data_IF_298401886185
#
_entry.id   IF_298401886185
#
_cell.length_a   1.000
_cell.length_b   1.000
_cell.length_c   1.000
_cell.angle_alpha   90.00
_cell.angle_beta   90.00
_cell.angle_gamma   90.00
#
_symmetry.space_group_name_H-M   'P 1'
#
loop_
_entity.id
_entity.type
_entity.pdbx_description
1 polymer ?
#
# COMPACT_ATOMS: atom_id res chain seq x y z
N UNK A 1 -2.61 -32.69 -13.51
CA UNK A 1 -2.40 -31.25 -12.60
C UNK A 1 -1.58 -30.66 -13.13
N UNK A 2 -2.50 -29.66 -13.88
CA UNK A 2 -2.10 -27.85 -13.97
C UNK A 2 -1.58 -27.59 -12.92
N UNK A 3 -0.16 -27.08 -12.75
CA UNK A 3 0.18 -26.07 -11.62
C UNK A 3 0.09 -24.91 -12.52
N UNK A 4 -1.07 -24.53 -13.00
CA UNK A 4 -1.23 -22.77 -13.72
C UNK A 4 -1.03 -21.80 -12.30
N UNK A 5 0.06 -21.46 -12.19
CA UNK A 5 -0.26 -19.75 -11.89
C UNK A 5 -1.23 -19.15 -11.05
N UNK A 6 -0.96 -19.66 -9.88
CA UNK A 6 -1.21 -18.96 -8.70
C UNK A 6 -0.34 -18.89 -7.52
N UNK A 7 1.03 -17.93 -7.47
CA UNK A 7 1.26 -17.25 -6.54
C UNK A 7 0.24 -16.52 -5.82
N UNK A 8 0.21 -16.42 -4.63
CA UNK A 8 -0.62 -15.45 -3.51
C UNK A 8 -1.17 -14.40 -4.02
N UNK A 9 -2.71 -14.28 -4.16
CA UNK A 9 -3.35 -13.58 -5.86
C UNK A 9 -3.33 -12.23 -5.33
N UNK A 10 -2.89 -11.53 -4.24
CA UNK A 10 -2.58 -10.48 -4.12
C UNK A 10 -1.28 -9.84 -2.40
N UNK A 11 -1.00 -8.93 -2.36
CA UNK A 11 -0.32 -8.69 -0.81
C UNK A 11 -1.21 -8.64 -0.22
N UNK A 12 -2.18 -8.68 0.33
CA UNK A 12 -3.63 -8.56 1.08
C UNK A 12 -3.40 -10.00 1.56
N UNK A 13 -3.84 -11.18 0.30
CA UNK A 13 -4.00 -12.70 0.37
C UNK A 13 -2.33 -12.80 1.31
N UNK A 14 -1.15 -12.54 1.21
CA UNK A 14 -0.10 -13.10 1.47
C UNK A 14 -0.64 -13.11 3.35
N UNK A 15 -1.33 -11.92 3.54
CA UNK A 15 -0.80 -11.71 5.51
C UNK A 15 -2.73 -12.12 5.33
N UNK A 16 -3.56 -13.01 4.71
CA UNK A 16 -5.06 -13.28 5.41
C UNK A 16 -6.07 -12.10 5.61
N UNK A 17 -5.53 -10.75 5.02
CA UNK A 17 -6.10 -9.60 5.15
C UNK A 17 -7.22 -9.47 3.80
N UNK A 18 -7.89 -8.30 4.26
CA UNK A 18 -9.31 -7.88 3.21
C UNK A 18 -8.58 -6.89 2.53
N UNK A 19 -8.42 -6.98 0.89
CA UNK A 19 -8.12 -6.10 -0.14
C UNK A 19 -8.97 -4.40 0.06
N UNK A 20 -8.39 -4.03 1.54
CA UNK A 20 -8.34 -2.54 1.93
C UNK A 20 -7.72 -1.68 1.83
N UNK A 21 -8.49 -0.29 1.29
CA UNK A 21 -7.22 1.00 1.82
C UNK A 21 -7.11 1.68 3.03
N UNK A 22 -7.99 1.54 3.99
CA UNK A 22 -8.32 1.84 5.55
C UNK A 22 -7.82 0.08 6.06
N UNK A 23 -6.31 -0.10 6.38
CA UNK A 23 -5.70 -0.88 6.78
C UNK A 23 -5.61 -0.35 8.31
N UNK A 24 -5.88 -2.06 9.41
CA UNK A 24 -5.49 -1.74 10.96
C UNK A 24 -4.15 -2.34 10.63
N UNK A 25 -3.44 -1.34 10.96
CA UNK A 25 -1.48 -1.77 11.07
C UNK A 25 -1.22 -2.93 11.97
N UNK A 26 -2.09 -3.11 13.45
CA UNK A 26 -2.28 -3.36 14.55
C UNK A 26 -2.30 -5.27 13.70
N UNK A 27 -3.41 -5.20 13.16
CA UNK A 27 -3.86 -6.64 12.29
C UNK A 27 -2.85 -7.06 11.25
N UNK A 28 -2.36 -6.14 10.31
CA UNK A 28 -0.94 -6.05 9.79
C UNK A 28 0.37 -6.57 10.62
N UNK A 29 0.51 -6.37 11.50
CA UNK A 29 1.70 -6.43 12.45
C UNK A 29 1.96 -7.87 12.74
N UNK A 30 0.39 -8.39 13.49
CA UNK A 30 0.41 -9.77 14.00
C UNK A 30 0.56 -10.61 13.17
N UNK A 31 -0.36 -10.17 11.41
CA UNK A 31 -0.44 -11.31 10.27
C UNK A 31 1.14 -10.99 9.85
N UNK A 32 1.88 -10.49 10.07
CA UNK A 32 3.25 -10.36 9.70
C UNK A 32 4.14 -11.02 10.41
N UNK A 33 4.32 -10.69 11.82
CA UNK A 33 4.77 -12.19 12.45
C UNK A 33 4.33 -13.65 12.33
N UNK A 34 3.41 -13.44 12.09
CA UNK A 34 2.92 -15.55 11.89
C UNK A 34 3.18 -15.65 10.63
N UNK A 35 3.28 -14.84 9.85
CA UNK A 35 3.98 -15.88 8.18
C UNK A 35 5.22 -15.57 8.64
N UNK A 36 5.98 -14.79 8.74
CA UNK A 36 7.49 -14.34 9.22
C UNK A 36 7.97 -15.55 10.08
N UNK A 37 6.91 -16.00 11.09
CA UNK A 37 7.74 -17.04 11.88
C UNK A 37 7.60 -18.70 11.29
N UNK A 38 6.98 -18.62 10.25
CA UNK A 38 6.74 -19.55 9.41
C UNK A 38 7.92 -19.83 8.35
N UNK A 39 8.07 -18.75 7.59
CA UNK A 39 9.10 -18.64 6.68
C UNK A 39 10.97 -17.93 6.81
N UNK A 40 10.91 -17.66 8.64
CA UNK A 40 12.54 -17.15 8.81
C UNK A 40 13.39 -17.86 8.62
N UNK A 41 14.23 -17.54 7.64
CA UNK A 41 15.42 -18.51 7.16
C UNK A 41 16.12 -19.56 8.53
N UNK A 42 16.08 -18.60 9.77
CA UNK A 42 16.66 -19.53 11.07
C UNK A 42 15.68 -20.74 11.22
N UNK A 43 14.64 -21.05 11.12
CA UNK A 43 13.70 -22.09 11.48
C UNK A 43 14.43 -23.31 9.65
N UNK A 44 15.00 -23.08 9.23
CA UNK A 44 15.55 -23.80 7.84
C UNK A 44 16.96 -24.03 7.46
N UNK A 45 17.53 -24.96 7.03
CA UNK A 45 19.15 -25.04 6.84
C UNK A 45 18.88 -26.04 5.28
N UNK A 46 20.37 -26.11 4.93
CA UNK A 46 20.51 -26.37 3.54
C UNK A 46 19.64 -26.09 2.90
N UNK A 47 19.52 -26.66 1.27
CA UNK A 47 18.46 -26.27 0.28
C UNK A 47 17.33 -25.46 0.59
N UNK A 48 16.64 -25.56 1.57
CA UNK A 48 15.52 -24.46 2.11
C UNK A 48 15.84 -23.37 2.44
N UNK A 49 16.93 -23.42 2.92
CA UNK A 49 17.14 -21.92 3.42
C UNK A 49 17.11 -20.65 2.66
N UNK A 50 17.69 -20.92 0.91
CA UNK A 50 17.74 -19.73 0.07
C UNK A 50 16.29 -19.73 0.04
N UNK A 51 15.32 -20.76 -0.02
CA UNK A 51 14.04 -20.65 -0.58
C UNK A 51 13.60 -19.39 0.98
N UNK A 52 13.75 -19.87 1.84
CA UNK A 52 12.85 -19.37 2.95
C UNK A 52 13.58 -17.85 3.06
N UNK A 53 15.08 -17.73 2.85
CA UNK A 53 15.26 -16.26 2.73
C UNK A 53 14.54 -16.10 2.09
N UNK A 54 14.62 -15.93 0.58
CA UNK A 54 13.26 -15.30 -0.33
C UNK A 54 12.53 -15.07 0.18
N UNK A 55 11.69 -16.14 0.66
CA UNK A 55 9.99 -15.78 1.40
C UNK A 55 9.86 -14.24 2.21
N UNK A 56 11.15 -14.83 3.19
CA UNK A 56 11.05 -14.13 4.40
C UNK A 56 11.38 -12.26 3.76
N UNK A 57 12.43 -12.16 2.82
CA UNK A 57 12.60 -11.09 2.26
C UNK A 57 11.43 -10.11 1.06
N UNK A 58 10.67 -11.00 0.75
CA UNK A 58 9.37 -11.03 -0.33
C UNK A 58 8.32 -10.43 1.09
N UNK A 59 7.91 -11.06 2.06
CA UNK A 59 7.14 -10.55 3.92
C UNK A 59 7.32 -9.46 3.83
N UNK A 60 8.66 -8.78 4.56
CA UNK A 60 9.10 -7.71 4.55
C UNK A 60 9.04 -7.17 3.40
N UNK A 61 9.05 -7.05 2.53
CA UNK A 61 8.85 -6.21 1.57
C UNK A 61 7.17 -5.43 1.18
N UNK A 62 6.89 -7.04 1.10
CA UNK A 62 5.13 -6.56 1.11
C UNK A 62 4.48 -6.21 2.55
N UNK A 63 5.10 -6.28 3.79
CA UNK A 63 4.67 -5.64 4.85
C UNK A 63 4.84 -4.25 5.13
N UNK A 64 6.42 -3.75 4.74
CA UNK A 64 6.62 -2.53 4.65
C UNK A 64 5.45 -1.81 3.49
N UNK A 65 5.73 -2.13 2.57
CA UNK A 65 5.18 -1.47 1.28
C UNK A 65 3.06 -1.68 1.62
N UNK A 66 2.92 -2.40 2.55
CA UNK A 66 1.72 -1.92 2.95
C UNK A 66 1.59 -1.44 4.63
N UNK A 67 2.43 -1.01 5.23
CA UNK A 67 2.83 -0.21 5.77
C UNK A 67 2.67 1.23 5.64
N UNK A 68 3.27 1.69 4.81
CA UNK A 68 3.23 3.10 3.92
C UNK A 68 1.83 3.36 3.18
N UNK A 69 0.66 4.57 3.42
CA UNK A 69 -0.31 4.46 3.04
C UNK A 69 -0.22 4.67 1.11
N UNK A 70 1.12 5.96 0.75
CA UNK A 70 1.43 5.84 -0.45
C UNK A 70 1.59 4.60 -1.13
N UNK A 71 2.67 3.83 -0.86
CA UNK A 71 2.87 2.87 -1.42
C UNK A 71 1.61 1.57 -1.48
N UNK A 72 0.71 1.28 -0.85
CA UNK A 72 -0.26 0.59 -0.78
C UNK A 72 -1.25 1.25 -1.56
N UNK A 73 -1.60 2.83 -2.01
CA UNK A 73 -2.37 3.59 -2.82
C UNK A 73 -2.05 3.12 -4.17
N UNK A 74 -0.72 3.08 -4.34
CA UNK A 74 0.08 2.98 -5.41
C UNK A 74 -0.14 1.42 -5.99
N UNK A 75 0.02 0.32 -4.93
CA UNK A 75 -0.24 -0.86 -5.50
C UNK A 75 -1.90 -1.31 -5.65
N UNK A 76 -2.64 -0.67 -4.65
CA UNK A 76 -4.04 -0.97 -5.41
C UNK A 76 -4.39 -0.39 -6.68
N UNK A 77 -3.88 0.97 -6.81
CA UNK A 77 -3.98 1.47 -8.18
C UNK A 77 -3.56 0.46 -9.51
N UNK A 78 -2.31 0.35 -8.91
CA UNK A 78 -1.50 -1.08 -10.11
C UNK A 78 -2.35 -2.11 -10.89
N UNK A 79 -3.06 -2.87 -9.09
CA UNK A 79 -3.62 -3.96 -9.38
C UNK A 79 -5.40 -3.55 -10.26
N UNK A 80 -5.76 -2.54 -9.88
CA UNK A 80 -6.80 -2.14 -10.59
C UNK A 80 -6.75 -1.82 -12.29
N UNK A 81 -5.26 -1.59 -12.54
CA UNK A 81 -4.91 -1.07 -14.15
C UNK A 81 -5.36 0.66 -13.87
N UNK A 82 -5.31 1.38 -13.00
CA UNK A 82 -5.35 2.87 -13.02
C UNK A 82 -3.51 3.10 -12.59
N UNK A 83 -2.37 2.97 -13.04
CA UNK A 83 -1.13 3.13 -12.63
C UNK A 83 -0.69 3.48 -13.60
N UNK A 84 0.05 4.52 -14.62
CA UNK A 84 0.62 5.54 -13.65
C UNK A 84 -0.14 6.35 -13.29
N UNK A 85 -0.41 7.52 -12.50
CA UNK A 85 -1.32 8.41 -11.80
C UNK A 85 -1.22 9.23 -12.93
N UNK A 86 -1.59 9.99 -13.98
CA UNK A 86 -1.55 11.02 -14.70
C UNK A 86 -1.42 12.50 -13.58
N UNK A 87 -1.06 13.49 -14.39
CA UNK A 87 -1.27 15.02 -13.59
C UNK A 87 -2.32 15.27 -14.16
N UNK A 88 -2.48 16.14 -12.50
CA UNK A 88 -3.96 16.69 -12.54
C UNK A 88 -3.46 18.46 -12.22
N UNK A 89 -3.07 19.08 -13.45
CA UNK A 89 -2.43 20.54 -12.95
C UNK A 89 -3.18 21.32 -11.47
N UNK A 90 -4.36 21.37 -11.76
CA UNK A 90 -5.33 22.05 -11.17
C UNK A 90 -4.96 21.47 -8.89
N UNK A 91 -4.77 20.45 -9.30
CA UNK A 91 -4.61 19.69 -7.30
C UNK A 91 -2.87 19.87 -7.67
N UNK A 92 -1.87 19.82 -8.64
CA UNK A 92 -0.46 20.20 -8.36
C UNK A 92 -0.36 21.44 -7.78
N UNK A 93 -1.44 22.42 -8.57
CA UNK A 93 -1.34 23.31 -7.84
C UNK A 93 -2.26 24.28 -6.83
N UNK A 94 -2.98 23.42 -6.24
CA UNK A 94 -3.20 23.64 -5.00
C UNK A 94 -2.55 23.00 -3.84
N UNK A 95 -1.97 21.90 -4.14
CA UNK A 95 -0.84 21.27 -3.43
C UNK A 95 -0.04 21.84 -3.40
N UNK A 96 0.91 23.05 -4.32
CA UNK A 96 2.35 23.74 -4.47
C UNK A 96 1.54 24.83 -3.26
N UNK A 97 0.71 25.63 -3.78
CA UNK A 97 -0.39 26.88 -3.05
C UNK A 97 -0.19 26.23 -1.60
N UNK A 98 -0.88 25.06 -1.34
CA UNK A 98 -0.83 24.39 0.19
C UNK A 98 0.53 24.59 0.81
N UNK A 99 1.64 23.90 0.04
CA UNK A 99 2.79 23.81 0.67
C UNK A 99 3.59 25.64 1.19
N UNK A 100 3.27 25.93 0.07
CA UNK A 100 3.69 27.66 0.08
C UNK A 100 3.26 28.36 1.12
N UNK A 101 2.16 27.95 2.26
CA UNK A 101 1.52 28.49 3.34
C UNK A 101 2.32 28.35 4.67
N UNK A 102 2.83 27.19 4.54
CA UNK A 102 3.62 26.47 5.64
C UNK A 102 2.91 25.74 6.78
N UNK A 103 1.92 25.90 7.00
CA UNK A 103 1.05 25.65 7.90
C UNK A 103 0.42 24.13 7.76
N UNK A 104 0.85 23.48 9.26
CA UNK A 104 1.25 22.03 9.25
C UNK A 104 -0.07 21.61 9.64
N UNK A 105 -0.74 22.41 10.10
CA UNK A 105 -2.11 21.76 10.80
C UNK A 105 -3.27 21.42 9.40
N UNK A 106 -2.89 22.42 8.19
CA UNK A 106 -3.48 22.54 7.59
C UNK A 106 -3.17 21.16 6.58
N UNK A 107 -2.19 20.89 6.03
CA UNK A 107 -1.22 19.67 5.57
C UNK A 107 -1.49 18.50 6.39
N UNK A 108 -1.78 18.48 7.19
CA UNK A 108 -2.08 17.03 7.91
C UNK A 108 -3.66 16.66 7.98
N UNK A 109 -4.75 18.08 7.74
CA UNK A 109 -5.41 17.98 7.39
C UNK A 109 -6.20 17.53 6.00
N UNK A 110 -5.65 18.25 5.07
CA UNK A 110 -5.78 17.68 4.01
C UNK A 110 -5.21 16.35 3.42
N UNK A 111 -4.02 15.50 4.18
CA UNK A 111 -3.61 14.35 4.53
C UNK A 111 -4.74 13.60 4.67
N UNK A 112 -5.28 13.71 5.49
CA UNK A 112 -6.68 12.79 6.46
C UNK A 112 -7.22 12.98 5.84
N UNK A 113 -7.78 14.04 5.07
CA UNK A 113 -8.90 14.07 4.25
C UNK A 113 -8.65 13.41 2.41
N UNK A 114 -7.52 13.36 2.45
CA UNK A 114 -7.19 12.59 1.12
C UNK A 114 -7.15 10.98 1.33
N UNK A 115 -6.60 10.44 2.97
CA UNK A 115 -6.60 9.07 2.81
C UNK A 115 -8.00 8.53 2.82
N UNK A 116 -9.01 9.55 3.51
CA UNK A 116 -10.45 8.34 3.95
C UNK A 116 -11.19 9.12 1.99
N UNK A 117 -10.61 9.88 1.28
CA UNK A 117 -11.23 10.43 -0.01
C UNK A 117 -10.73 8.81 -0.66
N UNK A 118 -9.35 8.81 -0.76
CA UNK A 118 -9.21 7.36 -1.45
C UNK A 118 -9.99 6.07 -1.39
N UNK A 119 -9.80 5.54 0.25
CA UNK A 119 -10.85 4.79 0.81
C UNK A 119 -11.79 4.73 0.23
N UNK A 120 -12.63 5.86 -0.06
CA UNK A 120 -13.96 5.47 -0.64
C UNK A 120 -14.19 5.60 -1.98
N UNK A 121 -13.26 6.09 -2.94
CA UNK A 121 -13.35 6.33 -4.27
C UNK A 121 -13.18 5.11 -4.63
N UNK A 122 -11.74 3.99 -4.26
CA UNK A 122 -11.53 3.09 -4.50
C UNK A 122 -12.45 2.13 -4.17
N UNK A 123 -13.50 1.73 -3.73
CA UNK A 123 -14.75 1.29 -2.84
C UNK A 123 -15.68 1.32 -3.97
N UNK A 124 -15.95 2.42 -4.16
CA UNK A 124 -16.81 3.09 -5.28
C UNK A 124 -16.43 2.66 -6.77
N UNK A 125 -15.10 2.12 -6.53
CA UNK A 125 -14.68 1.71 -8.31
C UNK A 125 -14.62 3.27 -9.34
N UNK A 126 -14.22 4.76 -8.44
CA UNK A 126 -14.28 5.60 -8.99
C UNK A 126 -12.73 6.04 -8.77
N UNK A 127 -12.02 5.24 -9.84
CA UNK A 127 -10.43 5.39 -9.99
C UNK A 127 -9.61 6.49 -10.06
N UNK A 128 -10.34 7.61 -11.20
CA UNK A 128 -9.72 8.83 -11.32
C UNK A 128 -10.02 9.45 -9.85
N UNK A 129 -11.03 9.77 -9.24
CA UNK A 129 -11.11 10.46 -8.00
C UNK A 129 -10.37 9.64 -7.17
N UNK A 130 -10.11 8.41 -6.69
CA UNK A 130 -8.93 7.43 -5.98
C UNK A 130 -7.53 8.05 -6.63
N UNK A 131 -6.85 8.18 -7.83
CA UNK A 131 -5.81 9.05 -8.77
C UNK A 131 -5.52 10.16 -8.23
N UNK A 132 -6.89 11.09 -8.21
CA UNK A 132 -6.57 12.48 -7.50
C UNK A 132 -5.98 12.34 -6.03
N UNK A 133 -6.86 11.60 -4.97
CA UNK A 133 -6.66 11.52 -3.81
C UNK A 133 -4.82 11.41 -3.35
N UNK A 134 -5.02 9.89 -4.77
CA UNK A 134 -3.24 9.60 -4.44
C UNK A 134 -2.35 10.49 -4.31
N UNK A 135 -2.37 11.51 -5.33
CA UNK A 135 -1.90 12.75 -5.59
C UNK A 135 -1.43 13.62 -3.94
N UNK A 136 -2.33 13.71 -3.28
CA UNK A 136 -2.51 14.58 -2.32
C UNK A 136 -1.65 14.06 -1.17
N UNK A 137 -2.39 12.71 -1.07
CA UNK A 137 -1.02 11.33 -0.18
C UNK A 137 0.40 11.49 -0.67
N UNK A 138 0.62 11.48 -1.86
CA UNK A 138 2.13 11.54 -1.92
C UNK A 138 2.66 12.73 -2.01
N UNK A 139 2.00 13.99 -2.02
CA UNK A 139 2.71 14.90 -1.55
C UNK A 139 2.31 15.98 -0.35
N UNK A 140 1.82 15.12 0.15
CA UNK A 140 0.84 16.07 1.93
C UNK A 140 1.90 14.88 2.76
N UNK A 141 2.32 14.10 2.33
CA UNK A 141 2.90 13.19 3.65
C UNK A 141 3.98 13.47 4.23
N UNK A 142 4.35 13.23 5.36
CA UNK A 142 5.69 14.04 5.86
C UNK A 142 6.98 13.49 5.51
#
# INVERSE_FOLDING_TARGET
>A
MEFSSVGPSNWFDLFGLPKRFLLDLDELERAYIQVQKVVHPDCWSGVSFKVAARMSSHVNMVYGALKEPKKRAEYMLKCAGFWPVPSFPKIMEEIFFLKSQFNQELFDSKYQDAILSFDEAFQKEHYVQAQQAYLYICYLEK
#
